data_IF_240029469578
#
_entry.id   IF_240029469578
#
_cell.length_a   1.000
_cell.length_b   1.000
_cell.length_c   1.000
_cell.angle_alpha   90.00
_cell.angle_beta   90.00
_cell.angle_gamma   90.00
#
_symmetry.space_group_name_H-M   'P 1'
#
loop_
_entity.id
_entity.type
_entity.pdbx_description
1 polymer ?
#
# COMPACT_ATOMS: atom_id res chain seq x y z
N UNK A 1 5.29 23.07 7.68
CA UNK A 1 5.88 24.28 8.61
C UNK A 1 6.96 24.36 7.00
N UNK A 2 7.54 23.57 6.22
CA UNK A 2 8.51 23.33 5.52
C UNK A 2 7.80 22.96 4.56
N UNK A 3 6.95 23.33 3.71
CA UNK A 3 6.50 23.03 2.35
C UNK A 3 7.63 22.49 1.24
N UNK A 4 8.38 23.21 1.22
CA UNK A 4 9.69 22.73 0.11
C UNK A 4 10.17 21.94 0.49
N UNK A 5 10.89 21.23 1.71
CA UNK A 5 11.48 20.36 1.78
C UNK A 5 10.35 19.04 2.22
N UNK A 6 9.09 19.29 2.44
CA UNK A 6 8.17 18.41 2.22
C UNK A 6 7.91 17.74 1.04
N UNK A 7 8.02 18.10 -0.39
CA UNK A 7 7.95 18.06 -1.52
C UNK A 7 9.14 17.93 -2.04
N UNK A 8 9.63 18.06 -1.33
CA UNK A 8 11.61 17.58 -2.07
C UNK A 8 11.62 15.98 -1.70
N UNK A 9 11.43 15.51 -0.17
CA UNK A 9 11.25 14.06 0.05
C UNK A 9 10.54 13.32 -0.71
N UNK A 10 8.91 13.49 -0.81
CA UNK A 10 8.47 13.18 -1.47
C UNK A 10 8.66 12.85 -3.19
N UNK A 11 9.16 13.58 -3.92
CA UNK A 11 9.97 13.50 -5.24
C UNK A 11 10.71 12.83 -4.56
N UNK A 12 12.04 12.41 -4.08
CA UNK A 12 12.92 11.77 -3.44
C UNK A 12 12.70 10.18 -3.20
N UNK A 13 11.54 10.35 -3.13
CA UNK A 13 10.81 8.88 -2.23
C UNK A 13 10.42 8.14 -3.60
N UNK A 14 9.40 9.24 -4.50
CA UNK A 14 8.74 8.67 -5.85
C UNK A 14 9.89 8.25 -6.33
N UNK A 15 11.20 8.36 -7.10
CA UNK A 15 12.16 8.40 -7.80
C UNK A 15 12.70 6.88 -6.82
N UNK A 16 13.00 7.08 -6.08
CA UNK A 16 13.23 5.63 -5.13
C UNK A 16 12.92 4.26 -4.98
N UNK A 17 11.24 4.61 -4.71
CA UNK A 17 10.39 3.40 -5.05
C UNK A 17 10.25 3.23 -6.91
N UNK A 18 9.95 4.20 -7.85
CA UNK A 18 10.24 3.74 -9.03
C UNK A 18 11.72 3.08 -9.57
N UNK A 19 12.70 3.33 -8.99
CA UNK A 19 14.06 2.92 -8.88
C UNK A 19 13.85 1.17 -8.23
N UNK A 20 13.02 1.19 -7.36
CA UNK A 20 13.34 -0.07 -6.54
C UNK A 20 12.18 -1.34 -7.50
N UNK A 21 11.44 -0.73 -8.26
CA UNK A 21 10.59 -1.46 -8.76
C UNK A 21 11.14 -2.29 -9.91
N UNK A 22 12.52 -1.76 -10.39
CA UNK A 22 12.90 -2.24 -11.46
C UNK A 22 13.90 -3.60 -10.68
N UNK A 23 13.59 -4.74 -11.60
CA UNK A 23 14.06 -5.97 -10.36
C UNK A 23 15.87 -6.05 -10.35
N UNK A 24 16.34 -5.45 -11.29
CA UNK A 24 17.75 -5.47 -11.35
C UNK A 24 18.64 -4.55 -10.17
N UNK A 25 17.45 -3.51 -10.25
CA UNK A 25 18.26 -2.65 -8.86
C UNK A 25 17.54 -3.14 -7.63
N UNK A 26 17.15 -4.04 -7.26
CA UNK A 26 16.79 -4.43 -5.77
C UNK A 26 17.94 -5.05 -5.33
N UNK A 27 18.78 -5.94 -6.26
CA UNK A 27 20.47 -6.27 -5.44
C UNK A 27 21.29 -5.30 -5.31
N UNK A 28 21.12 -4.11 -6.06
CA UNK A 28 22.21 -2.97 -5.01
C UNK A 28 21.36 -2.52 -4.34
N UNK A 29 20.09 -2.06 -3.82
CA UNK A 29 19.46 -1.99 -2.69
C UNK A 29 20.01 -2.63 -1.56
N UNK A 30 19.62 -3.88 -1.78
CA UNK A 30 20.02 -4.97 -0.38
C UNK A 30 21.48 -5.00 -0.27
N UNK A 31 22.51 -4.29 -1.31
CA UNK A 31 23.88 -4.26 -0.32
C UNK A 31 23.60 -2.80 0.15
N UNK A 32 23.01 -1.84 -0.32
CA UNK A 32 22.51 -0.48 0.53
C UNK A 32 22.85 -0.57 1.96
N UNK A 33 21.28 -1.63 1.85
CA UNK A 33 20.44 -1.94 3.32
C UNK A 33 21.44 -3.20 4.14
N UNK A 34 22.26 -3.59 3.97
CA UNK A 34 22.69 -4.58 4.67
C UNK A 34 23.96 -3.97 5.72
N UNK A 35 24.36 -3.03 5.26
CA UNK A 35 25.28 -1.74 5.99
C UNK A 35 24.57 -1.63 7.16
N UNK A 36 25.55 -1.75 8.60
CA UNK A 36 24.99 -1.40 9.78
C UNK A 36 24.13 -0.24 10.36
N UNK A 37 23.99 0.81 9.51
CA UNK A 37 23.86 2.29 9.48
C UNK A 37 22.22 1.87 9.41
N UNK A 38 21.85 0.86 8.50
CA UNK A 38 20.69 0.82 7.80
C UNK A 38 19.81 -0.35 8.54
N UNK A 39 19.70 -1.78 8.19
CA UNK A 39 19.22 -2.95 8.31
C UNK A 39 19.69 -3.71 9.04
N UNK A 40 21.18 -3.28 8.73
CA UNK A 40 22.23 -4.60 8.88
C UNK A 40 21.89 -6.16 9.15
N UNK A 41 21.69 -6.69 8.07
CA UNK A 41 20.85 -7.91 7.89
C UNK A 41 22.19 -7.80 6.32
N UNK A 42 22.29 -9.33 6.40
CA UNK A 42 23.32 -10.48 5.21
C UNK A 42 22.44 -9.89 3.83
N UNK A 43 23.22 -10.03 2.70
CA UNK A 43 22.75 -9.52 1.63
C UNK A 43 22.00 -10.75 1.02
N UNK A 44 21.86 -11.72 1.25
CA UNK A 44 21.22 -13.26 0.81
C UNK A 44 19.92 -13.02 1.30
N UNK A 45 19.77 -12.57 2.56
CA UNK A 45 18.40 -12.22 3.50
C UNK A 45 17.75 -11.79 3.02
N UNK A 46 18.25 -10.28 3.24
CA UNK A 46 17.50 -8.83 1.94
C UNK A 46 17.44 -9.64 0.80
N UNK A 47 17.98 -9.99 -0.18
CA UNK A 47 17.41 -10.77 -1.63
C UNK A 47 16.42 -11.56 -1.68
N UNK A 48 16.07 -12.49 -1.07
CA UNK A 48 15.11 -13.53 -0.46
C UNK A 48 14.13 -12.50 -0.10
N UNK A 49 13.58 -11.71 0.11
CA UNK A 49 12.09 -11.18 0.19
C UNK A 49 12.48 -9.65 -1.17
N UNK A 50 13.25 -9.30 -1.30
CA UNK A 50 13.35 -7.79 -2.07
C UNK A 50 13.53 -8.26 -3.36
N UNK A 51 13.93 -9.54 -3.89
CA UNK A 51 13.99 -9.83 -5.20
C UNK A 51 12.22 -10.51 -5.77
N UNK A 52 11.67 -10.91 -5.01
CA UNK A 52 10.37 -11.39 -5.00
C UNK A 52 10.48 -13.17 -5.27
N UNK A 53 11.76 -13.80 -5.07
CA UNK A 53 11.73 -15.02 -4.95
C UNK A 53 11.99 -15.84 -3.94
N UNK A 54 10.76 -16.18 -3.44
CA UNK A 54 10.40 -16.92 -1.85
C UNK A 54 10.10 -18.61 -2.11
N UNK A 55 10.86 -18.87 -0.88
CA UNK A 55 10.89 -20.15 -0.70
C UNK A 55 10.16 -20.34 0.78
N UNK A 56 8.82 -20.64 0.59
CA UNK A 56 8.47 -21.44 1.55
C UNK A 56 8.17 -22.22 2.68
N UNK A 57 8.88 -23.29 2.38
CA UNK A 57 9.00 -24.56 2.91
C UNK A 57 10.64 -25.30 2.34
N UNK A 58 11.04 -25.50 3.27
CA UNK A 58 12.32 -26.39 3.17
C UNK A 58 12.69 -27.51 2.10
N UNK A 59 11.40 -27.50 1.79
CA UNK A 59 11.07 -28.96 0.79
C UNK A 59 10.39 -28.55 -0.73
N UNK A 60 10.31 -27.22 -0.75
CA UNK A 60 9.81 -26.74 -1.74
C UNK A 60 10.86 -25.77 -2.56
N UNK A 61 10.77 -25.88 -4.02
CA UNK A 61 11.80 -24.89 -4.64
C UNK A 61 11.30 -23.63 -4.75
N UNK A 62 12.22 -22.29 -4.36
CA UNK A 62 11.63 -21.30 -4.54
C UNK A 62 11.26 -20.87 -5.81
N UNK A 63 9.86 -19.80 -5.28
CA UNK A 63 8.65 -19.55 -6.29
C UNK A 63 9.05 -18.12 -6.45
N UNK A 64 8.80 -17.18 -8.19
CA UNK A 64 8.72 -15.91 -8.23
C UNK A 64 7.64 -15.50 -7.87
N UNK A 65 7.76 -14.30 -7.23
CA UNK A 65 6.23 -13.38 -6.57
C UNK A 65 6.48 -12.46 -6.99
N UNK A 66 6.67 -12.22 -8.41
CA UNK A 66 6.80 -10.36 -9.12
C UNK A 66 5.82 -9.07 -7.71
N UNK A 67 5.06 -9.78 -7.43
CA UNK A 67 3.99 -8.84 -7.00
C UNK A 67 4.13 -8.63 -5.05
N UNK A 68 5.21 -9.25 -4.95
CA UNK A 68 5.56 -9.48 -3.53
C UNK A 68 6.12 -8.31 -3.02
N UNK A 69 6.40 -7.59 -3.66
CA UNK A 69 6.67 -5.99 -3.36
C UNK A 69 6.65 -5.05 -4.50
N UNK A 70 5.50 -4.39 -4.39
CA UNK A 70 5.43 -3.40 -5.24
C UNK A 70 5.62 -1.87 -4.70
N UNK A 71 6.76 -1.24 -5.08
CA UNK A 71 6.67 0.00 -4.57
C UNK A 71 6.40 1.43 -5.64
N UNK A 72 5.99 1.39 -6.72
CA UNK A 72 5.83 1.75 -7.15
C UNK A 72 4.43 1.80 -8.42
N UNK A 73 4.33 0.65 -9.30
CA UNK A 73 3.57 0.37 -10.41
C UNK A 73 2.18 0.53 -9.25
N UNK A 74 1.09 0.14 -10.10
CA UNK A 74 -0.02 -0.12 -9.42
C UNK A 74 -0.77 1.48 -8.62
N UNK A 75 0.50 2.34 -8.72
CA UNK A 75 0.03 3.87 -7.71
C UNK A 75 -0.20 3.28 -6.52
N UNK A 76 0.57 2.06 -6.04
CA UNK A 76 1.12 1.50 -4.99
C UNK A 76 1.89 2.75 -3.58
N UNK A 77 2.47 3.80 -3.86
CA UNK A 77 2.52 4.83 -2.83
C UNK A 77 1.91 6.19 -3.28
N UNK A 78 0.56 6.12 -3.70
CA UNK A 78 -0.45 7.18 -3.86
C UNK A 78 -1.06 7.22 -3.02
N UNK A 79 -1.50 8.26 -1.88
CA UNK A 79 -2.29 8.39 -0.92
C UNK A 79 -3.59 8.29 -0.98
N UNK A 80 -4.08 7.20 -1.52
CA UNK A 80 -5.31 6.66 -1.56
C UNK A 80 -6.38 6.99 -0.18
N UNK A 81 -7.43 8.22 -0.44
CA UNK A 81 -8.28 8.57 0.87
C UNK A 81 -9.37 7.29 1.23
N UNK A 82 -9.27 6.34 -0.07
CA UNK A 82 -9.87 5.12 0.31
C UNK A 82 -9.14 3.85 1.03
N UNK A 83 -7.72 3.86 1.12
CA UNK A 83 -7.09 3.05 1.85
C UNK A 83 -6.80 3.95 3.37
N UNK A 84 -6.84 4.90 3.59
CA UNK A 84 -7.50 5.34 5.02
C UNK A 84 -8.40 5.19 5.58
N UNK A 85 -9.56 5.09 5.05
CA UNK A 85 -11.15 4.71 5.32
C UNK A 85 -11.13 3.33 5.54
N UNK A 86 -10.37 2.39 4.83
CA UNK A 86 -10.61 1.11 4.95
C UNK A 86 -9.49 0.36 6.60
N UNK A 87 -8.75 1.38 6.54
CA UNK A 87 -7.99 1.19 7.85
C UNK A 87 -8.65 1.85 8.77
N UNK A 88 -9.10 3.01 8.75
CA UNK A 88 -9.86 3.50 10.09
C UNK A 88 -11.21 2.52 10.25
N UNK A 89 -11.77 2.03 9.25
CA UNK A 89 -13.07 0.92 9.34
C UNK A 89 -12.24 -0.02 10.37
N UNK A 90 -11.24 -0.78 10.07
CA UNK A 90 -10.95 -1.99 10.65
C UNK A 90 -10.60 -1.52 12.72
N UNK A 91 -9.87 -0.52 12.32
CA UNK A 91 -9.46 -0.02 13.83
C UNK A 91 -11.37 0.12 14.49
N UNK A 92 -11.91 1.10 13.69
CA UNK A 92 -13.12 0.73 14.41
C UNK A 92 -13.63 -0.42 14.34
N UNK A 93 -13.80 -1.56 14.06
CA UNK A 93 -14.39 -2.87 13.77
C UNK A 93 -13.99 -3.75 14.82
N UNK A 94 -12.59 -3.12 15.58
CA UNK A 94 -11.60 -3.49 16.59
C UNK A 94 -11.29 -3.21 17.74
N UNK A 95 -12.38 -1.64 17.85
CA UNK A 95 -12.82 -1.62 19.04
C UNK A 95 -11.64 0.05 19.27
N UNK A 96 -10.45 -0.06 18.26
CA UNK A 96 -9.59 1.06 18.93
C UNK A 96 -10.06 2.10 18.55
N UNK A 97 -10.86 2.94 17.83
CA UNK A 97 -11.53 4.23 17.83
C UNK A 97 -13.26 3.95 18.12
N UNK A 98 -13.25 5.30 19.12
CA UNK A 98 -15.28 5.29 19.10
C UNK A 98 -15.56 5.43 17.91
N UNK A 99 -17.04 4.75 18.00
CA UNK A 99 -18.30 5.24 16.66
C UNK A 99 -18.67 6.59 16.28
N UNK A 100 -18.32 7.35 17.30
CA UNK A 100 -18.35 8.62 16.87
C UNK A 100 -17.35 9.44 16.45
N UNK A 101 -16.26 9.22 15.77
CA UNK A 101 -15.08 9.25 15.41
C UNK A 101 -15.66 9.34 14.09
N UNK A 102 -15.51 10.66 12.96
CA UNK A 102 -15.82 10.84 11.93
C UNK A 102 -14.63 10.16 10.85
N UNK A 103 -14.54 9.29 10.72
CA UNK A 103 -13.37 8.29 9.39
C UNK A 103 -13.34 9.61 8.47
N UNK A 104 -14.10 10.12 7.66
CA UNK A 104 -13.74 10.66 6.55
C UNK A 104 -13.04 12.25 6.88
N UNK A 105 -13.27 12.99 7.53
CA UNK A 105 -12.43 13.74 8.72
C UNK A 105 -11.26 13.51 8.51
N UNK A 106 -11.01 12.50 9.29
CA UNK A 106 -9.46 12.07 9.97
C UNK A 106 -8.72 11.40 8.21
N UNK A 107 -9.31 10.81 7.23
CA UNK A 107 -8.49 9.94 6.10
C UNK A 107 -7.84 11.65 5.45
N UNK A 108 -9.10 12.90 5.09
CA UNK A 108 -9.28 13.77 4.48
C UNK A 108 -7.44 14.64 5.55
N UNK A 109 -7.51 14.69 6.73
CA UNK A 109 -6.54 15.59 7.14
C UNK A 109 -5.01 15.04 6.59
N UNK A 110 -4.79 13.43 7.02
CA UNK A 110 -3.70 12.85 7.17
C UNK A 110 -2.95 12.10 5.81
N UNK A 111 -4.09 11.99 4.48
CA UNK A 111 -3.89 11.54 3.33
C UNK A 111 -4.06 12.47 2.17
N UNK A 112 -3.11 13.00 2.14
CA UNK A 112 -2.67 14.05 1.21
C UNK A 112 -2.45 13.91 -0.52
N UNK A 113 -3.43 13.64 -1.22
CA UNK A 113 -2.91 13.12 -2.67
C UNK A 113 -2.74 14.87 -3.24
N UNK A 114 -2.75 15.69 -2.72
CA UNK A 114 -2.63 17.16 -3.63
C UNK A 114 -1.15 17.42 -3.24
N UNK A 115 -0.18 16.68 -2.33
CA UNK A 115 0.94 17.11 -2.31
C UNK A 115 1.93 15.96 -3.35
N UNK A 116 1.29 14.51 -3.22
CA UNK A 116 1.83 13.70 -4.29
C UNK A 116 1.86 14.00 -6.03
N UNK A 117 0.10 14.65 -6.17
CA UNK A 117 0.34 14.98 -7.26
C UNK A 117 1.03 16.01 -7.90
N UNK A 118 1.43 17.83 -6.63
CA UNK A 118 2.50 18.35 -7.10
C UNK A 118 3.82 17.46 -7.58
N UNK A 119 4.23 16.41 -6.24
CA UNK A 119 5.22 16.01 -6.63
C UNK A 119 5.16 15.35 -7.99
N UNK A 120 4.84 14.38 -8.45
CA UNK A 120 4.36 14.01 -9.75
C UNK A 120 4.50 15.10 -11.20
N UNK A 121 3.79 16.22 -10.90
CA UNK A 121 4.12 17.27 -11.45
C UNK A 121 5.21 18.06 -11.82
N UNK A 122 6.12 17.93 -10.68
CA UNK A 122 7.43 18.34 -10.59
C UNK A 122 8.42 18.02 -11.35
N UNK A 123 7.86 16.21 -11.70
CA UNK A 123 8.87 14.64 -12.26
C UNK A 123 8.21 14.87 -13.72
N UNK A 124 7.46 15.30 -14.50
CA UNK A 124 6.40 15.41 -15.43
C UNK A 124 6.15 13.25 -15.43
N UNK A 125 4.91 13.33 -14.51
CA UNK A 125 5.12 11.84 -14.51
C UNK A 125 3.36 11.84 -13.94
N UNK A 126 2.40 10.92 -14.72
CA UNK A 126 0.75 10.69 -14.69
C UNK A 126 0.74 10.11 -13.17
N UNK A 127 -0.20 10.44 -12.54
CA UNK A 127 -1.07 10.57 -11.06
C UNK A 127 -2.44 10.18 -11.23
N UNK A 128 -3.15 9.60 -10.08
CA UNK A 128 -4.22 9.36 -10.30
C UNK A 128 -5.24 11.25 -10.00
N UNK A 129 -6.32 11.15 -10.54
CA UNK A 129 -6.80 12.58 -10.45
C UNK A 129 -8.07 12.39 -9.64
N UNK A 130 -7.86 10.82 -8.87
CA UNK A 130 -9.48 10.41 -7.88
C UNK A 130 -8.69 10.64 -6.53
N UNK A 131 -9.65 10.21 -6.09
CA UNK A 131 -8.56 10.28 -4.30
C UNK A 131 -9.45 8.99 -3.69
N UNK A 132 -9.93 9.02 -4.21
CA UNK A 132 -10.89 7.08 -3.63
C UNK A 132 -11.12 6.06 -4.90
N UNK A 133 -11.27 5.02 -4.42
CA UNK A 133 -11.25 3.82 -5.62
C UNK A 133 -12.31 2.66 -4.50
N UNK A 134 -12.77 2.00 -4.92
CA UNK A 134 -12.89 0.63 -4.68
C UNK A 134 -11.93 -0.36 -4.58
N UNK A 135 -12.35 -1.34 -3.49
CA UNK A 135 -11.14 -2.58 -3.73
C UNK A 135 -11.72 -3.59 -3.13
N UNK A 136 -11.43 -4.75 -3.85
CA UNK A 136 -11.94 -6.12 -4.35
C UNK A 136 -12.76 -5.96 -5.32
N UNK A 137 -12.80 -5.24 -6.59
CA UNK A 137 -13.82 -5.06 -7.41
C UNK A 137 -13.01 -5.94 -8.80
N UNK A 138 -11.68 -5.67 -8.49
CA UNK A 138 -10.92 -6.27 -10.37
C UNK A 138 -10.23 -7.29 -9.49
N UNK A 139 -10.33 -8.84 -10.93
CA UNK A 139 -9.80 -9.84 -10.49
C UNK A 139 -8.30 -9.85 -11.24
N UNK A 140 -8.31 -9.04 -12.36
CA UNK A 140 -7.02 -9.14 -13.00
C UNK A 140 -6.69 -7.09 -12.99
N UNK A 141 -6.14 -7.19 -13.41
CA UNK A 141 -4.99 -5.96 -13.85
C UNK A 141 -5.60 -5.40 -14.80
N UNK A 142 -5.86 -3.95 -14.63
CA UNK A 142 -7.24 -3.09 -15.03
C UNK A 142 -6.46 -1.53 -15.18
N UNK A 143 -6.84 -0.76 -15.35
CA UNK A 143 -6.32 0.75 -15.92
C UNK A 143 -6.92 1.50 -15.36
N UNK A 144 -6.52 2.95 -14.97
CA UNK A 144 -7.10 3.90 -14.09
C UNK A 144 -6.92 5.29 -15.21
N UNK A 145 -7.77 5.56 -15.33
CA UNK A 145 -7.87 6.85 -16.80
C UNK A 145 -6.99 8.10 -16.19
N UNK A 146 -6.10 8.59 -16.28
CA UNK A 146 -5.51 9.74 -15.47
C UNK A 146 -5.21 11.00 -17.13
N UNK A 147 -6.13 11.74 -17.58
CA UNK A 147 -6.30 12.88 -18.23
C UNK A 147 -5.99 11.85 -19.84
N UNK A 148 -5.21 11.89 -20.52
CA UNK A 148 -5.12 11.23 -21.63
C UNK A 148 -4.34 9.81 -21.63
N UNK A 149 -2.83 9.91 -20.57
CA UNK A 149 -2.55 8.60 -19.91
C UNK A 149 -3.24 7.76 -19.29
N UNK A 150 -2.71 6.30 -19.01
CA UNK A 150 -3.36 5.76 -18.00
C UNK A 150 -1.96 5.24 -17.52
N UNK A 151 -2.68 4.70 -15.90
CA UNK A 151 -1.72 4.15 -15.04
C UNK A 151 -2.34 2.50 -15.08
N UNK A 152 -1.32 1.59 -15.89
CA UNK A 152 -1.80 0.18 -14.84
C UNK A 152 -1.72 -0.02 -14.01
N UNK A 153 -2.84 -0.12 -13.54
CA UNK A 153 -3.43 -1.14 -11.81
C UNK A 153 -3.30 -2.87 -11.90
N UNK A 154 -3.09 -2.90 -11.00
CA UNK A 154 -3.17 -4.65 -10.34
C UNK A 154 -4.05 -5.38 -10.31
N UNK A 155 -4.46 -6.16 -9.96
CA UNK A 155 -5.76 -7.01 -9.10
C UNK A 155 -5.80 -6.58 -7.79
N UNK A 156 -6.86 -6.24 -7.24
CA UNK A 156 -7.15 -5.61 -6.04
C UNK A 156 -8.07 -6.40 -4.84
N UNK A 157 -8.21 -7.72 -5.45
CA UNK A 157 -9.40 -8.99 -4.42
C UNK A 157 -8.58 -8.84 -3.39
N UNK A 158 -9.32 -9.06 -2.15
CA UNK A 158 -9.29 -9.35 -0.81
C UNK A 158 -9.30 -10.95 -0.49
N UNK A 159 -8.68 -12.05 0.21
CA UNK A 159 -8.74 -13.01 0.45
C UNK A 159 -10.22 -13.85 0.71
N UNK A 160 -10.90 -13.05 1.23
CA UNK A 160 -12.72 -13.06 1.74
C UNK A 160 -13.24 -12.61 0.83
N UNK A 161 -12.95 -12.53 -0.88
CA UNK A 161 -13.65 -11.89 -1.58
C UNK A 161 -14.83 -10.86 -1.43
N UNK A 162 -14.72 -9.84 -0.12
CA UNK A 162 -15.38 -8.49 0.02
C UNK A 162 -15.01 -7.89 -0.64
N UNK A 163 -15.87 -6.29 -1.17
CA UNK A 163 -15.62 -5.54 -1.95
C UNK A 163 -15.31 -4.21 -0.83
N UNK A 164 -15.27 -3.61 -0.80
CA UNK A 164 -15.01 -2.20 0.00
C UNK A 164 -15.35 -1.15 -1.14
N UNK A 165 -16.08 -0.16 -0.58
CA UNK A 165 -16.52 0.88 -0.79
C UNK A 165 -16.78 1.82 0.18
N UNK A 166 -15.86 2.89 -0.62
CA UNK A 166 -15.48 3.91 0.64
C UNK A 166 -16.96 5.10 0.90
N UNK A 167 -17.90 5.02 0.15
CA UNK A 167 -19.07 5.45 -0.05
C UNK A 167 -19.93 4.52 1.24
N UNK A 168 -19.74 3.62 1.71
CA UNK A 168 -20.64 2.09 2.18
C UNK A 168 -19.78 1.59 3.33
N UNK A 169 -18.94 2.18 4.26
CA UNK A 169 -18.51 1.94 5.39
C UNK A 169 -19.03 1.10 6.23
N UNK A 170 -20.34 1.61 6.68
CA UNK A 170 -21.27 0.91 7.66
C UNK A 170 -21.78 -0.27 6.94
N UNK A 171 -22.07 -0.85 5.78
CA UNK A 171 -22.70 -1.92 4.97
C UNK A 171 -21.39 -2.71 5.03
N UNK A 172 -20.32 -2.43 4.54
CA UNK A 172 -18.94 -3.06 5.11
C UNK A 172 -18.70 -3.77 6.21
N UNK A 173 -18.64 -2.57 7.37
CA UNK A 173 -18.46 -3.56 8.67
C UNK A 173 -19.62 -4.34 9.34
N UNK A 174 -20.97 -3.69 8.36
CA UNK A 174 -22.34 -4.88 9.13
C UNK A 174 -21.96 -6.41 8.51
N UNK A 175 -20.99 -6.91 7.44
CA UNK A 175 -20.18 -8.00 7.01
C UNK A 175 -19.38 -8.87 7.84
N UNK A 176 -19.37 -8.31 9.07
CA UNK A 176 -18.29 -8.63 10.33
C UNK A 176 -18.80 -8.93 11.06
N UNK A 177 -20.26 -8.72 11.21
CA UNK A 177 -21.24 -8.85 12.63
C UNK A 177 -21.20 -10.12 12.81
N UNK A 178 -21.13 -10.55 13.70
CA UNK A 178 -21.10 -11.98 14.57
C UNK A 178 -19.81 -13.01 14.34
N UNK A 179 -18.98 -12.48 13.92
CA UNK A 179 -17.24 -12.92 13.64
C UNK A 179 -16.92 -12.13 14.95
N UNK A 180 -17.13 -13.85 15.75
CA UNK A 180 -16.64 -13.38 17.30
C UNK A 180 -14.86 -13.71 17.71
N UNK A 181 -14.44 -12.04 17.88
CA UNK A 181 -13.46 -11.40 18.12
C UNK A 181 -13.26 -11.57 19.28
N UNK A 182 -13.77 -11.90 20.27
CA UNK A 182 -13.25 -12.15 22.01
C UNK A 182 -12.60 -13.71 21.64
N UNK A 183 -12.48 -14.56 20.89
CA UNK A 183 -11.44 -16.04 21.08
C UNK A 183 -10.09 -15.20 20.69
N UNK A 184 -9.86 -14.33 20.38
CA UNK A 184 -8.35 -13.48 20.33
C UNK A 184 -7.57 -13.31 21.55
N UNK A 185 -8.21 -13.03 22.75
CA UNK A 185 -7.90 -12.80 23.96
C UNK A 185 -7.73 -14.22 24.43
N UNK A 186 -7.47 -15.48 24.41
CA UNK A 186 -7.65 -16.56 24.96
C UNK A 186 -6.05 -17.06 24.29
N UNK A 187 -5.16 -16.42 23.95
CA UNK A 187 -4.27 -17.30 23.46
C UNK A 187 -2.94 -17.21 24.82
N UNK A 188 -2.79 -17.69 25.40
CA UNK A 188 -1.96 -17.93 26.64
C UNK A 188 -0.56 -17.58 26.08
N UNK A 189 -0.11 -16.61 26.79
CA UNK A 189 1.75 -16.36 26.44
C UNK A 189 2.49 -17.17 26.51
#
# INVERSE_FOLDING_TARGET
RNPNTHQAVIIALLQACEWLDEVDNRREACEILSAGRYVNAPVDVLEKSLTGTLQFSSDESPRSASDYNVFHRYAANFPWRSHALWFLSQMRRWGEIDESVKLDVIAKSVYRPEVYRSACEALDKPYPEIDYKSEGTHTDGWALMCGDEQIPMGSDLFMDERVFQPTEIEMYLKAFEGIDTTKAEQIPA
#
